data_IF_600978861106
#
_entry.id   IF_600978861106
#
_cell.length_a   1.000
_cell.length_b   1.000
_cell.length_c   1.000
_cell.angle_alpha   90.00
_cell.angle_beta   90.00
_cell.angle_gamma   90.00
#
_symmetry.space_group_name_H-M   'P 1'
#
loop_
_entity.id
_entity.type
_entity.pdbx_description
1 polymer ?
#
# COMPACT_ATOMS: atom_id res chain seq x y z
N UNK A 1 -29.04 11.91 16.99
CA UNK A 1 -28.36 11.45 15.03
C UNK A 1 -27.23 10.51 16.30
N UNK A 2 -28.05 9.44 14.71
CA UNK A 2 -27.25 8.26 15.47
C UNK A 2 -25.50 8.56 14.18
N UNK A 3 -24.63 8.38 14.85
CA UNK A 3 -23.51 8.21 13.92
C UNK A 3 -23.75 7.58 12.64
N UNK A 4 -23.15 7.51 11.28
CA UNK A 4 -22.86 6.49 10.22
C UNK A 4 -21.79 5.64 10.84
N UNK A 5 -22.90 4.53 10.64
CA UNK A 5 -21.69 3.31 11.25
C UNK A 5 -20.52 3.33 10.01
N UNK A 6 -19.78 2.94 10.05
CA UNK A 6 -18.43 2.18 9.61
C UNK A 6 -19.11 1.26 8.35
N UNK A 7 -18.78 1.37 7.03
CA UNK A 7 -19.17 -0.47 6.61
C UNK A 7 -18.27 -1.08 7.63
N UNK A 8 -19.08 -2.41 7.32
CA UNK A 8 -18.37 -3.55 7.71
C UNK A 8 -17.42 -4.02 7.14
N UNK A 9 -15.81 -4.65 7.82
CA UNK A 9 -15.00 -4.87 6.99
C UNK A 9 -14.77 -5.37 6.17
N UNK A 10 -14.09 -6.29 5.05
CA UNK A 10 -14.09 -6.95 4.53
C UNK A 10 -13.89 -8.41 5.02
N UNK A 11 -15.13 -9.32 5.02
CA UNK A 11 -15.11 -11.02 4.81
C UNK A 11 -13.90 -11.22 4.43
N UNK A 12 -13.53 -12.85 4.96
CA UNK A 12 -12.04 -13.44 4.54
C UNK A 12 -12.40 -13.60 3.04
N UNK A 13 -13.64 -13.95 2.33
CA UNK A 13 -14.15 -14.25 0.79
C UNK A 13 -13.81 -12.99 0.01
N UNK A 14 -14.22 -12.12 0.43
CA UNK A 14 -14.10 -10.84 -0.17
C UNK A 14 -12.67 -10.83 -0.30
N UNK A 15 -11.76 -10.52 0.66
CA UNK A 15 -10.22 -10.53 0.88
C UNK A 15 -9.78 -11.58 -0.64
N UNK A 16 -10.33 -12.96 -0.67
CA UNK A 16 -9.19 -13.95 -1.23
C UNK A 16 -10.05 -13.86 -2.44
N UNK A 17 -11.10 -12.77 -2.91
CA UNK A 17 -11.63 -12.23 -4.03
C UNK A 17 -10.53 -11.76 -4.56
N UNK A 18 -10.53 -10.25 -3.62
CA UNK A 18 -9.46 -9.29 -4.20
C UNK A 18 -7.90 -9.52 -4.04
N UNK A 19 -7.57 -10.28 -3.38
CA UNK A 19 -6.27 -11.30 -3.50
C UNK A 19 -6.33 -11.88 -5.09
N UNK A 20 -7.12 -12.60 -5.65
CA UNK A 20 -7.00 -13.32 -6.86
C UNK A 20 -7.03 -12.30 -8.12
N UNK A 21 -7.72 -11.81 -7.83
CA UNK A 21 -8.05 -10.27 -8.98
C UNK A 21 -6.89 -9.65 -9.44
N UNK A 22 -5.86 -9.21 -7.79
CA UNK A 22 -4.55 -8.57 -7.85
C UNK A 22 -3.76 -9.45 -8.35
N UNK A 23 -3.78 -10.97 -8.27
CA UNK A 23 -2.77 -11.60 -9.10
C UNK A 23 -3.20 -11.61 -10.53
N UNK A 24 -4.25 -11.67 -11.18
CA UNK A 24 -4.73 -10.93 -12.51
C UNK A 24 -3.98 -10.16 -12.78
N UNK A 25 -3.63 -9.39 -12.13
CA UNK A 25 -3.21 -8.04 -12.91
C UNK A 25 -1.33 -7.73 -12.23
N UNK A 26 -0.66 -9.04 -11.59
CA UNK A 26 0.47 -9.32 -12.15
C UNK A 26 1.38 -9.59 -12.85
N UNK A 27 1.88 -8.50 -13.30
CA UNK A 27 3.32 -8.91 -14.32
C UNK A 27 4.14 -8.00 -14.27
N UNK A 28 5.07 -8.82 -14.81
CA UNK A 28 6.96 -8.39 -14.82
C UNK A 28 7.80 -8.73 -13.40
N UNK A 29 8.39 -8.71 -12.88
CA UNK A 29 9.31 -8.74 -11.77
C UNK A 29 10.92 -7.49 -12.01
N UNK A 30 10.73 -6.81 -10.71
CA UNK A 30 11.77 -5.88 -11.03
C UNK A 30 12.64 -6.14 -9.48
N UNK A 31 13.90 -6.62 -9.74
CA UNK A 31 14.54 -7.00 -8.44
C UNK A 31 14.95 -5.49 -7.71
N UNK A 32 14.84 -6.17 -6.15
CA UNK A 32 15.48 -4.98 -5.72
C UNK A 32 15.89 -5.18 -4.14
N UNK A 33 16.62 -4.26 -3.72
CA UNK A 33 17.84 -4.93 -2.53
C UNK A 33 17.30 -3.18 -1.13
N UNK A 34 16.45 -2.68 -1.36
CA UNK A 34 16.21 -1.43 -0.74
C UNK A 34 14.63 -1.41 -0.62
N UNK A 35 14.04 -0.73 0.65
CA UNK A 35 13.23 -0.31 0.44
C UNK A 35 12.92 1.23 1.29
N UNK A 36 12.01 2.09 0.73
CA UNK A 36 12.40 3.39 0.56
C UNK A 36 10.73 4.16 1.21
N UNK A 37 11.31 5.14 2.06
CA UNK A 37 9.98 5.74 2.81
C UNK A 37 10.18 7.37 1.78
N UNK A 38 9.13 8.35 1.30
CA UNK A 38 9.73 9.56 1.16
C UNK A 38 8.60 10.82 1.96
N UNK A 39 9.10 11.86 2.37
CA UNK A 39 8.43 12.47 3.26
C UNK A 39 9.21 13.88 3.47
N UNK A 40 8.15 15.21 3.73
CA UNK A 40 9.33 16.06 3.57
C UNK A 40 10.40 16.24 4.29
N UNK A 41 11.58 17.39 4.19
CA UNK A 41 12.90 17.29 5.04
C UNK A 41 12.06 17.66 6.76
N UNK A 42 10.91 18.68 6.65
CA UNK A 42 10.54 19.11 8.26
C UNK A 42 9.98 18.12 8.76
N UNK A 43 9.35 16.92 8.32
CA UNK A 43 8.90 15.23 9.26
C UNK A 43 10.09 15.03 9.53
N UNK A 44 11.37 14.59 8.49
CA UNK A 44 12.40 13.72 8.95
C UNK A 44 13.19 14.83 10.00
N UNK A 45 13.48 15.76 10.31
CA UNK A 45 13.73 17.04 10.76
C UNK A 45 13.65 16.51 12.05
N UNK A 46 11.73 16.82 12.67
CA UNK A 46 10.98 16.35 13.57
C UNK A 46 11.46 14.97 14.43
N UNK A 47 11.71 14.17 13.23
CA UNK A 47 12.23 12.49 14.18
C UNK A 47 13.95 12.55 14.77
N UNK A 48 14.35 13.66 13.64
CA UNK A 48 16.11 13.14 14.08
C UNK A 48 16.42 14.24 15.37
N UNK A 49 15.45 15.10 15.31
CA UNK A 49 15.51 16.00 17.00
C UNK A 49 15.15 15.64 17.97
N UNK A 50 14.45 14.31 18.00
CA UNK A 50 14.32 13.36 19.35
C UNK A 50 15.39 12.49 19.99
N UNK A 51 15.55 12.44 21.07
CA UNK A 51 16.60 11.79 21.60
C UNK A 51 17.00 10.22 21.16
N UNK A 52 15.77 9.58 20.68
CA UNK A 52 16.00 8.39 20.07
C UNK A 52 15.73 8.22 18.90
N UNK A 53 15.64 9.52 18.01
CA UNK A 53 15.28 9.50 16.63
C UNK A 53 14.30 8.23 16.36
N UNK A 54 13.54 8.10 16.68
CA UNK A 54 12.46 6.95 16.86
C UNK A 54 10.94 7.53 15.91
N UNK A 55 11.11 6.84 14.67
CA UNK A 55 10.16 7.39 13.71
C UNK A 55 8.69 6.06 14.72
N UNK A 56 8.02 6.96 15.17
CA UNK A 56 6.49 5.86 15.27
C UNK A 56 5.89 5.34 14.77
N UNK A 57 5.27 4.16 14.73
CA UNK A 57 3.99 3.71 13.62
C UNK A 57 3.04 4.90 14.67
N UNK A 58 2.03 4.89 12.76
CA UNK A 58 0.87 5.64 13.05
C UNK A 58 -0.39 4.80 12.17
N UNK A 59 -1.55 5.34 12.99
CA UNK A 59 -2.54 4.91 12.40
C UNK A 59 -2.48 4.99 10.45
N UNK A 60 -2.88 3.67 9.73
CA UNK A 60 -3.18 3.97 8.03
C UNK A 60 -3.97 4.82 8.15
N UNK A 61 -4.09 6.32 7.22
CA UNK A 61 -4.98 7.02 6.18
C UNK A 61 -5.85 6.39 5.99
N UNK A 62 -6.69 7.02 5.27
CA UNK A 62 -8.11 6.15 4.71
C UNK A 62 -7.97 6.02 3.30
N UNK A 63 -6.95 6.16 2.90
CA UNK A 63 -6.81 5.55 1.51
C UNK A 63 -6.16 4.26 1.45
N UNK A 64 -7.00 4.05 0.36
CA UNK A 64 -7.88 2.88 -0.47
C UNK A 64 -9.54 2.17 -0.38
N UNK A 65 -9.23 1.26 0.09
CA UNK A 65 -10.96 0.73 0.24
C UNK A 65 -11.54 1.19 1.38
N UNK A 66 -12.59 1.86 1.89
CA UNK A 66 -13.12 1.79 2.90
C UNK A 66 -13.35 1.03 4.13
N UNK A 67 -13.63 -0.20 3.55
CA UNK A 67 -13.72 -1.56 3.95
C UNK A 67 -12.72 -2.36 4.40
N UNK A 68 -10.94 -1.58 4.29
CA UNK A 68 -10.37 -2.40 4.83
C UNK A 68 -10.29 -2.50 6.03
N UNK A 69 -9.85 -3.53 6.62
CA UNK A 69 -9.91 -4.32 8.40
C UNK A 69 -8.73 -3.80 8.79
N UNK A 70 -7.85 -3.48 7.95
CA UNK A 70 -6.70 -2.62 8.79
C UNK A 70 -6.86 -1.17 9.05
N UNK A 71 -7.70 -0.48 8.75
CA UNK A 71 -8.52 1.74 8.69
C UNK A 71 -8.50 1.34 10.06
N UNK A 72 -7.84 2.51 11.19
CA UNK A 72 -8.37 2.84 12.29
C UNK A 72 -8.07 1.58 13.44
N UNK A 73 -7.12 0.49 12.86
CA UNK A 73 -6.97 -0.61 14.07
C UNK A 73 -5.50 -1.21 13.72
N UNK A 74 -4.97 -0.78 12.97
CA UNK A 74 -3.24 -1.51 12.86
C UNK A 74 -2.46 -0.02 12.36
N UNK A 75 -1.48 0.15 13.37
CA UNK A 75 -0.68 1.08 13.15
C UNK A 75 0.56 0.42 12.61
N UNK A 76 1.24 1.31 11.65
CA UNK A 76 2.72 0.82 10.99
C UNK A 76 2.89 2.00 10.26
N UNK A 77 4.44 1.52 10.03
CA UNK A 77 5.28 2.46 8.70
C UNK A 77 4.90 2.21 7.30
N UNK A 78 4.93 3.08 6.70
CA UNK A 78 4.41 2.62 5.08
C UNK A 78 5.65 2.86 3.84
N UNK A 79 6.63 2.12 3.53
CA UNK A 79 7.99 2.12 2.79
C UNK A 79 6.91 1.40 1.12
N UNK A 80 8.20 1.62 -0.05
CA UNK A 80 7.62 1.13 -0.99
C UNK A 80 9.31 0.33 -1.45
N UNK A 81 8.86 -0.78 -2.11
CA UNK A 81 10.04 -1.53 -2.93
C UNK A 81 10.20 -1.45 -4.11
N UNK A 82 9.23 -1.14 -4.78
CA UNK A 82 9.35 -0.45 -6.03
C UNK A 82 10.45 0.50 -7.09
N UNK A 83 10.72 -0.09 -7.93
CA UNK A 83 11.75 0.15 -9.20
C UNK A 83 11.25 0.53 -10.07
N UNK A 84 11.86 1.39 -10.94
CA UNK A 84 12.18 1.86 -12.50
C UNK A 84 12.43 0.52 -13.25
N UNK A 85 13.23 -0.09 -12.67
CA UNK A 85 13.93 -0.91 -13.34
C UNK A 85 14.87 -1.87 -11.77
N UNK A 86 15.64 -3.01 -12.72
CA UNK A 86 16.17 -3.75 -11.35
C UNK A 86 17.54 -2.97 -10.43
N UNK A 87 17.22 -2.55 -9.54
CA UNK A 87 18.04 -2.37 -8.61
C UNK A 87 18.32 -0.20 -8.39
N UNK A 88 16.65 0.43 -9.56
CA UNK A 88 16.75 1.29 -9.47
C UNK A 88 15.35 2.63 -8.83
N UNK A 89 16.18 2.82 -8.35
CA UNK A 89 15.10 4.18 -7.69
C UNK A 89 14.86 5.14 -8.34
N UNK A 90 13.32 5.08 -8.43
CA UNK A 90 12.76 6.75 -8.89
C UNK A 90 13.48 7.71 -8.63
N UNK A 91 13.52 8.83 -9.19
CA UNK A 91 14.85 9.76 -9.21
C UNK A 91 13.88 11.02 -8.47
N UNK A 92 12.25 11.09 -7.92
CA UNK A 92 11.38 11.79 -8.09
C UNK A 92 10.46 11.41 -7.06
N UNK A 93 9.72 11.88 -5.73
CA UNK A 93 8.88 12.08 -5.52
C UNK A 93 7.68 12.75 -5.55
N UNK A 94 6.10 12.34 -5.16
CA UNK A 94 5.00 13.21 -4.98
C UNK A 94 4.71 13.25 -3.19
N UNK A 95 5.74 13.04 -2.20
CA UNK A 95 5.67 12.64 -1.18
C UNK A 95 6.27 13.26 -0.50
N UNK A 96 7.42 13.90 -1.08
CA UNK A 96 8.44 14.93 -0.25
C UNK A 96 9.69 15.67 -0.80
N UNK A 97 10.70 15.99 -0.33
CA UNK A 97 12.20 15.95 -1.26
C UNK A 97 13.10 15.53 -0.34
N UNK A 98 12.59 14.28 0.64
CA UNK A 98 13.80 13.43 1.54
C UNK A 98 13.63 12.10 1.34
N UNK A 99 14.06 10.99 1.30
CA UNK A 99 14.03 9.71 1.70
C UNK A 99 15.08 8.95 2.16
N UNK A 100 14.12 8.36 3.34
CA UNK A 100 14.85 7.13 4.06
C UNK A 100 15.01 6.07 3.08
N UNK A 101 16.44 5.03 3.29
CA UNK A 101 16.29 3.93 2.69
C UNK A 101 17.20 3.20 3.35
N UNK A 102 16.12 1.84 3.43
CA UNK A 102 16.71 1.04 4.39
C UNK A 102 17.41 -0.20 3.67
N UNK A 103 17.74 -1.32 3.43
CA UNK A 103 17.99 -2.36 3.26
C UNK A 103 17.13 -3.41 3.43
N UNK A 104 16.32 -4.13 2.36
CA UNK A 104 14.91 -4.69 2.37
C UNK A 104 15.00 -5.81 3.58
N UNK A 105 16.20 -6.56 3.56
CA UNK A 105 16.30 -7.51 4.74
C UNK A 105 15.82 -7.03 6.20
N UNK A 106 15.92 -5.56 6.47
CA UNK A 106 15.80 -5.03 7.66
C UNK A 106 13.83 -5.10 8.15
N UNK A 107 13.38 -5.12 7.30
CA UNK A 107 12.20 -5.22 7.32
C UNK A 107 11.47 -6.14 6.69
N UNK A 108 12.14 -7.11 5.72
CA UNK A 108 11.56 -8.13 5.26
C UNK A 108 12.20 -10.07 5.62
N UNK A 109 13.36 -9.51 6.49
CA UNK A 109 13.46 -11.10 7.11
C UNK A 109 12.70 -12.07 7.29
N UNK A 110 12.75 -13.05 6.17
CA UNK A 110 11.51 -14.26 6.65
C UNK A 110 11.49 -15.13 7.96
N UNK A 111 13.15 -14.88 8.21
CA UNK A 111 13.00 -15.82 9.58
C UNK A 111 12.32 -14.65 10.75
N UNK A 112 12.12 -13.56 10.59
CA UNK A 112 11.37 -12.71 11.49
C UNK A 112 10.19 -12.28 11.80
N UNK A 113 9.39 -12.55 10.61
CA UNK A 113 7.94 -11.80 9.65
C UNK A 113 7.60 -12.43 8.87
N UNK A 114 6.21 -12.08 9.22
CA UNK A 114 4.90 -12.79 8.17
C UNK A 114 4.20 -11.65 7.32
N UNK A 115 4.02 -12.08 6.12
CA UNK A 115 3.46 -10.89 4.99
C UNK A 115 2.06 -11.49 4.91
N UNK A 116 1.08 -10.34 5.15
CA UNK A 116 -0.60 -10.18 4.65
C UNK A 116 -0.76 -9.61 3.60
N UNK A 117 -1.56 -9.98 2.83
CA UNK A 117 -2.37 -9.01 1.43
C UNK A 117 -3.48 -8.64 2.72
N UNK A 118 -3.17 -7.33 2.34
CA UNK A 118 -4.41 -6.21 3.20
C UNK A 118 -5.14 -5.57 2.18
N UNK A 119 -5.11 -4.87 0.54
CA UNK A 119 -5.79 -3.85 -0.16
C UNK A 119 -4.89 -4.41 -1.38
N UNK A 120 -6.41 -3.76 -2.26
CA UNK A 120 -5.77 -3.89 -3.64
C UNK A 120 -6.53 -2.45 -4.53
N UNK A 121 -6.17 -1.18 -5.22
CA UNK A 121 -7.14 -0.31 -5.41
C UNK A 121 -6.69 0.36 -6.35
N UNK A 122 -7.01 1.27 -6.94
CA UNK A 122 -6.22 2.92 -7.20
C UNK A 122 -6.84 4.00 -6.88
N UNK A 123 -6.52 5.08 -6.92
CA UNK A 123 -6.95 5.90 -6.35
C UNK A 123 -7.62 6.97 -7.14
N UNK A 124 -8.97 7.28 -6.43
CA UNK A 124 -10.28 7.83 -7.46
C UNK A 124 -9.85 9.52 -8.15
N UNK A 125 -8.99 10.16 -8.24
CA UNK A 125 -8.51 11.01 -8.91
C UNK A 125 -7.86 10.68 -10.28
N UNK A 126 -7.65 9.85 -10.39
CA UNK A 126 -7.03 9.18 -11.30
C UNK A 126 -8.08 8.35 -12.08
N UNK A 127 -9.43 8.32 -11.72
CA UNK A 127 -10.63 7.68 -12.35
C UNK A 127 -10.54 7.91 -13.65
N UNK A 128 -10.38 9.03 -14.68
CA UNK A 128 -10.24 9.33 -15.99
C UNK A 128 -9.26 8.53 -16.59
N UNK A 129 -8.55 8.49 -16.08
CA UNK A 129 -7.10 7.56 -16.53
C UNK A 129 -7.17 5.81 -16.69
N UNK A 130 -7.27 5.67 -17.89
CA UNK A 130 -6.91 3.85 -18.38
C UNK A 130 -6.18 3.01 -17.67
N UNK A 131 -4.68 3.93 -17.55
CA UNK A 131 -3.91 3.29 -16.90
C UNK A 131 -3.42 3.84 -15.92
N UNK A 132 -4.28 4.66 -14.44
CA UNK A 132 -3.71 4.74 -13.28
C UNK A 132 -2.82 3.43 -12.74
N UNK A 133 -1.85 3.92 -11.92
CA UNK A 133 -1.48 2.82 -11.07
C UNK A 133 -2.16 2.09 -10.13
N UNK A 134 -2.11 1.32 -9.86
CA UNK A 134 -2.82 0.23 -9.31
C UNK A 134 -1.73 -0.32 -7.71
N UNK A 135 -2.53 0.20 -6.23
CA UNK A 135 -1.60 -0.32 -5.39
C UNK A 135 -2.40 -1.71 -4.79
N UNK A 136 -0.91 -1.99 -4.14
CA UNK A 136 -1.43 -3.29 -3.15
C UNK A 136 -0.79 -2.85 -1.54
N UNK A 137 -1.36 -3.00 -0.66
CA UNK A 137 -0.63 -2.63 0.58
C UNK A 137 -0.06 -4.05 1.14
N UNK A 138 0.75 -4.49 1.23
CA UNK A 138 1.36 -5.95 2.14
C UNK A 138 1.03 -5.16 3.66
N UNK A 139 0.99 -6.10 4.74
CA UNK A 139 1.34 -5.93 6.35
C UNK A 139 2.15 -6.51 5.95
N UNK A 140 3.58 -6.23 6.92
CA UNK A 140 4.46 -6.73 7.68
C UNK A 140 4.53 -6.97 8.86
N UNK A 141 4.36 -8.05 9.56
CA UNK A 141 4.11 -7.93 10.95
C UNK A 141 5.57 -9.05 11.87
N UNK A 142 6.01 -8.97 12.51
CA UNK A 142 7.29 -9.89 13.25
C UNK A 142 6.06 -11.07 13.70
N UNK A 143 6.94 -12.17 14.11
CA UNK A 143 5.83 -13.58 13.87
C UNK A 143 5.63 -13.73 15.42
N UNK A 144 4.46 -13.89 15.85
CA UNK A 144 3.73 -13.93 16.81
C UNK A 144 3.48 -12.44 17.72
N UNK A 145 3.47 -11.30 17.34
CA UNK A 145 2.96 -9.96 17.69
C UNK A 145 1.52 -10.03 17.55
N UNK A 146 1.41 -9.06 18.57
CA UNK A 146 -0.39 -8.86 18.17
C UNK A 146 -0.90 -8.41 16.85
N UNK A 147 0.40 -7.54 16.72
CA UNK A 147 -0.45 -7.56 14.85
C UNK A 147 -0.48 -8.72 14.22
N UNK A 148 0.84 -9.52 14.15
CA UNK A 148 0.73 -10.68 13.55
C UNK A 148 -0.62 -11.26 13.51
N UNK A 149 -0.79 -11.61 15.03
CA UNK A 149 -2.26 -12.40 15.62
C UNK A 149 -3.60 -11.75 15.13
N UNK A 150 -3.37 -10.65 14.76
CA UNK A 150 -4.58 -9.90 14.27
C UNK A 150 -4.43 -10.29 12.80
N UNK A 151 -3.21 -9.70 11.94
CA UNK A 151 -3.73 -10.09 10.47
C UNK A 151 -3.83 -11.52 10.44
N UNK A 152 -3.85 -13.09 10.94
CA UNK A 152 -3.72 -14.06 11.00
C UNK A 152 -5.36 -13.87 10.92
N UNK A 153 -5.64 -13.91 12.03
CA UNK A 153 -7.54 -13.57 11.97
C UNK A 153 -8.47 -12.53 10.48
N UNK A 154 -7.58 -11.99 10.31
CA UNK A 154 -8.64 -10.85 9.66
C UNK A 154 -8.32 -10.80 8.39
N UNK A 155 -6.69 -11.00 7.74
CA UNK A 155 -6.38 -10.66 6.75
C UNK A 155 -5.94 -12.22 6.00
N UNK A 156 -5.22 -12.15 4.35
CA UNK A 156 -5.07 -13.29 4.05
C UNK A 156 -3.15 -13.27 3.51
N UNK A 157 -2.33 -14.48 4.58
CA UNK A 157 -1.39 -14.54 4.66
C UNK A 157 -0.50 -14.83 3.15
N UNK A 158 0.65 -14.33 2.64
CA UNK A 158 1.03 -14.38 1.63
C UNK A 158 1.76 -16.07 1.28
N UNK A 159 1.41 -16.51 0.74
CA UNK A 159 2.66 -17.43 0.45
C UNK A 159 4.24 -16.92 0.10
N UNK A 160 5.40 -17.82 0.28
CA UNK A 160 6.53 -17.55 0.12
C UNK A 160 6.82 -17.18 -1.48
N UNK A 161 5.71 -17.91 -2.78
CA UNK A 161 6.22 -17.33 -3.86
C UNK A 161 4.56 -16.61 -4.27
N UNK A 162 4.39 -15.91 -4.04
CA UNK A 162 3.55 -15.27 -3.86
C UNK A 162 3.70 -13.91 -4.95
N UNK A 163 2.67 -13.83 -6.12
CA UNK A 163 3.03 -13.23 -7.26
C UNK A 163 3.80 -11.50 -6.96
N UNK A 164 3.52 -11.33 -6.34
CA UNK A 164 3.50 -9.35 -5.99
C UNK A 164 5.00 -8.95 -5.01
N UNK A 165 5.57 -10.14 -4.28
CA UNK A 165 6.65 -9.45 -3.29
C UNK A 165 7.52 -11.00 -3.46
N UNK A 166 8.46 -11.27 -3.65
CA UNK A 166 9.38 -12.81 -3.79
C UNK A 166 10.84 -12.51 -2.80
N UNK A 167 10.70 -13.57 -1.78
CA UNK A 167 12.29 -13.33 -1.20
C UNK A 167 13.07 -14.68 -1.46
N UNK A 168 13.88 -14.93 -2.23
CA UNK A 168 14.37 -16.41 -2.50
C UNK A 168 16.03 -15.97 -1.16
N UNK A 169 16.14 -17.50 -0.76
CA UNK A 169 17.39 -17.33 -0.41
C UNK A 169 18.54 -17.71 -1.21
N UNK A 170 19.26 -16.97 -1.41
CA UNK A 170 20.97 -16.88 -1.78
C UNK A 170 21.92 -16.79 -0.77
N UNK A 171 23.10 -17.66 -1.61
CA UNK A 171 24.42 -17.94 -0.46
C UNK A 171 24.48 -16.67 -0.41
N UNK A 172 24.65 -16.59 1.43
CA UNK A 172 24.68 -15.16 1.94
C UNK A 172 23.70 -14.38 2.11
N UNK A 173 22.34 -14.75 1.95
CA UNK A 173 21.69 -13.73 2.11
C UNK A 173 20.29 -14.17 1.44
N UNK A 174 19.40 -13.08 1.25
CA UNK A 174 18.15 -12.71 0.29
C UNK A 174 18.17 -12.09 -1.21
N UNK A 175 17.36 -12.32 -2.17
CA UNK A 175 17.32 -11.69 -3.42
C UNK A 175 15.72 -11.26 -3.06
N UNK A 176 15.45 -10.18 -3.60
CA UNK A 176 14.16 -9.23 -3.50
C UNK A 176 13.75 -9.11 -4.51
N UNK A 177 12.49 -9.74 -4.88
CA UNK A 177 11.62 -9.10 -6.46
C UNK A 177 10.86 -8.69 -6.30
N UNK A 178 10.08 -7.66 -6.61
CA UNK A 178 8.21 -6.95 -6.68
C UNK A 178 7.75 -7.06 -8.19
N UNK A 179 6.56 -6.68 -7.63
CA UNK A 179 5.70 -6.58 -9.02
C UNK A 179 5.72 -5.56 -9.55
N UNK A 180 6.65 -6.14 -11.08
CA UNK A 180 6.31 -4.55 -12.28
C UNK A 180 5.55 -4.10 -13.01
N UNK A 181 4.09 -3.87 -12.55
CA UNK A 181 2.74 -3.79 -12.79
C UNK A 181 2.09 -3.08 -11.71
N UNK A 182 2.05 -3.67 -10.80
CA UNK A 182 1.32 -3.13 -9.45
C UNK A 182 2.36 -2.43 -8.32
N UNK A 183 1.93 -0.93 -7.65
CA UNK A 183 2.86 -0.42 -7.17
C UNK A 183 2.43 -1.52 -5.55
N UNK A 184 3.24 -1.39 -5.00
CA UNK A 184 3.28 -1.88 -3.66
C UNK A 184 3.99 -1.22 -2.93
N UNK A 185 2.85 -0.82 -1.79
CA UNK A 185 3.07 -0.71 -0.23
C UNK A 185 3.32 -1.25 0.71
N UNK A 186 4.37 -0.84 1.31
CA UNK A 186 4.48 -2.31 2.50
C UNK A 186 4.27 -1.64 4.42
N UNK A 187 3.34 -2.08 5.24
CA UNK A 187 2.85 -1.54 5.91
C UNK A 187 3.53 -2.75 7.07
N UNK A 188 4.61 -1.60 7.53
CA UNK A 188 5.53 -2.51 9.00
C UNK A 188 5.10 -1.81 10.13
N UNK A 189 4.72 -3.20 11.02
CA UNK A 189 3.85 -2.77 11.78
C UNK A 189 4.77 -2.67 13.34
N UNK A 190 6.49 -1.98 13.38
CA UNK A 190 6.80 -1.81 14.18
C UNK A 190 7.56 -0.32 13.97
N UNK A 191 8.01 0.50 15.17
CA UNK A 191 8.47 1.38 15.07
C UNK A 191 10.29 1.25 14.87
N UNK A 192 10.88 2.56 13.74
CA UNK A 192 11.51 2.36 13.71
C UNK A 192 13.06 3.42 13.95
N UNK A 193 13.61 2.56 14.27
CA UNK A 193 14.85 4.19 14.62
C UNK A 193 15.51 4.26 13.37
N UNK A 194 15.99 5.31 13.19
CA UNK A 194 16.22 6.81 12.09
C UNK A 194 17.69 6.67 12.43
N UNK A 195 18.08 6.33 11.08
CA UNK A 195 19.69 6.73 11.10
C UNK A 195 19.50 7.77 10.15
N UNK A 196 20.34 9.56 10.45
CA UNK A 196 19.91 10.14 9.19
C UNK A 196 20.94 9.79 8.09
N UNK A 197 22.35 9.24 8.32
CA UNK A 197 22.85 8.97 7.23
C UNK A 197 22.15 8.07 6.05
N UNK A 198 21.48 7.67 6.62
CA UNK A 198 20.05 6.62 5.47
C UNK A 198 19.01 7.61 5.08
N UNK A 199 19.16 9.09 5.00
CA UNK A 199 18.12 10.10 4.43
C UNK A 199 18.95 10.35 2.89
N UNK A 200 18.29 10.67 1.90
CA UNK A 200 19.23 11.39 0.92
C UNK A 200 17.90 12.59 0.16
N UNK A 201 18.32 13.56 -0.12
CA UNK A 201 17.57 14.54 -0.83
C UNK A 201 17.32 13.94 -2.49
N UNK A 202 15.48 13.85 -2.97
CA UNK A 202 15.34 13.58 -4.02
C UNK A 202 14.39 14.60 -4.79
N UNK A 203 14.31 14.55 -6.09
CA UNK A 203 13.20 16.05 -6.75
C UNK A 203 11.89 16.11 -6.29
N UNK A 204 11.20 16.51 -5.53
CA UNK A 204 9.77 16.90 -5.48
C UNK A 204 9.07 16.94 -6.62
N UNK A 205 8.14 15.87 -7.14
CA UNK A 205 6.89 16.19 -8.03
C UNK A 205 5.45 16.79 -7.39
N UNK A 206 5.60 17.00 -6.18
CA UNK A 206 4.32 17.70 -5.66
C UNK A 206 4.51 18.79 -4.50
N UNK A 207 3.33 19.13 -3.91
CA UNK A 207 3.71 20.19 -2.78
C UNK A 207 3.89 19.20 -1.47
N UNK A 208 4.14 18.18 -0.98
CA UNK A 208 4.54 17.38 -0.10
C UNK A 208 3.34 17.11 0.56
N UNK A 209 2.31 17.20 0.33
CA UNK A 209 0.67 16.87 0.98
C UNK A 209 0.40 15.81 1.02
N UNK A 210 0.73 14.77 1.84
CA UNK A 210 -0.57 13.79 2.03
C UNK A 210 -1.87 14.36 2.37
N UNK A 211 -2.80 14.43 1.49
CA UNK A 211 -4.60 15.02 1.83
C UNK A 211 -4.28 14.83 3.00
N UNK A 212 -4.93 15.45 3.84
CA UNK A 212 -5.70 15.23 5.11
C UNK A 212 -6.92 14.46 4.80
N UNK A 213 -7.07 13.38 5.46
CA UNK A 213 -8.04 12.27 5.57
C UNK A 213 -7.96 11.22 4.06
N UNK A 214 -6.78 11.23 3.45
CA UNK A 214 -6.77 9.92 2.64
C UNK A 214 -7.22 10.09 1.37
N UNK A 215 -7.17 9.44 0.54
CA UNK A 215 -7.49 9.59 -0.87
C UNK A 215 -8.20 8.25 -1.17
N UNK A 216 -9.56 8.42 -1.21
CA UNK A 216 -10.54 7.47 -1.64
C UNK A 216 -10.18 6.42 -2.79
N UNK A 217 -10.11 4.97 -2.78
CA UNK A 217 -10.36 4.30 -4.31
C UNK A 217 -11.20 5.16 -5.25
N UNK A 218 -10.85 4.51 -6.69
CA UNK A 218 -11.97 4.88 -7.72
C UNK A 218 -13.33 3.59 -7.19
N UNK A 219 -14.33 4.25 -6.96
CA UNK A 219 -15.17 3.05 -7.38
C UNK A 219 -15.83 2.15 -8.38
N UNK A 220 -15.34 3.02 -9.72
CA UNK A 220 -15.64 2.78 -10.60
C UNK A 220 -14.77 1.35 -11.39
N UNK A 221 -13.61 1.70 -10.89
CA UNK A 221 -12.35 1.31 -11.28
C UNK A 221 -13.35 -0.61 -11.53
N UNK A 222 -12.22 -1.03 -13.06
CA UNK A 222 -12.91 -2.40 -13.27
C UNK A 222 -11.49 -3.72 -13.50
N UNK A 223 -10.50 -3.26 -12.65
CA UNK A 223 -9.27 -3.85 -12.52
C UNK A 223 -9.23 -4.12 -11.19
N UNK A 224 -9.48 -3.10 -10.19
CA UNK A 224 -9.07 -3.27 -8.56
C UNK A 224 -10.16 -3.62 -8.17
N UNK A 225 -11.78 -3.24 -8.13
CA UNK A 225 -12.90 -3.27 -7.81
C UNK A 225 -13.72 -4.68 -7.86
N UNK A 226 -14.45 -5.45 -6.38
CA UNK A 226 -14.91 -6.55 -7.06
C UNK A 226 -16.50 -6.33 -7.75
N UNK A 227 -16.89 -7.14 -8.52
CA UNK A 227 -17.67 -7.13 -9.66
C UNK A 227 -19.25 -6.37 -8.87
N UNK A 228 -19.17 -6.71 -7.51
CA UNK A 228 -20.65 -6.41 -6.50
C UNK A 228 -20.06 -5.24 -6.21
N UNK A 229 -19.02 -4.35 -5.91
CA UNK A 229 -18.30 -3.42 -5.23
C UNK A 229 -18.76 -2.06 -6.56
N UNK A 230 -18.57 -2.56 -7.45
CA UNK A 230 -18.54 -1.21 -8.48
C UNK A 230 -19.97 -1.18 -8.39
N UNK A 231 -19.66 0.58 -8.23
CA UNK A 231 -21.34 1.57 -8.56
C UNK A 231 -22.20 0.93 -9.97
N UNK A 232 -23.25 0.03 -9.66
CA UNK A 232 -24.42 -0.03 -11.22
C UNK A 232 -24.19 1.43 -11.49
N UNK A 233 -24.19 1.49 -13.22
CA UNK A 233 -24.60 2.45 -13.69
C UNK A 233 -25.85 2.52 -14.16
N UNK A 234 -26.63 2.53 -12.70
CA UNK A 234 -28.11 3.14 -12.66
C UNK A 234 -28.05 4.46 -11.90
N UNK A 235 -27.97 4.88 -12.84
CA UNK A 235 -28.16 6.74 -13.13
C UNK A 235 -28.77 7.39 -14.80
N UNK A 236 -28.66 6.36 -15.55
CA UNK A 236 -28.74 6.64 -17.09
C UNK A 236 -30.00 5.66 -17.32
N UNK A 237 -31.16 5.89 -17.33
CA UNK A 237 -32.57 5.65 -17.92
C UNK A 237 -32.41 6.16 -18.44
N UNK A 238 -32.13 6.52 -20.03
CA UNK A 238 -32.65 7.18 -20.77
C UNK A 238 -33.94 5.97 -21.79
N UNK A 239 -34.97 6.75 -22.03
CA UNK A 239 -35.92 6.43 -22.31
C UNK A 239 -35.15 5.85 -23.64
N UNK A 240 -35.62 4.58 -24.18
CA UNK A 240 -35.48 3.70 -25.81
C UNK A 240 -36.01 4.51 -26.78
N UNK A 241 -37.23 4.68 -26.05
CA UNK A 241 -37.81 5.23 -26.96
C UNK A 241 -37.63 7.10 -27.98
N UNK A 242 -37.32 7.78 -26.44
CA UNK A 242 -37.15 9.24 -27.10
C UNK A 242 -36.06 9.68 -26.23
N UNK A 243 -34.79 9.32 -25.68
CA UNK A 243 -33.44 9.72 -25.71
C UNK A 243 -33.79 10.71 -24.48
N UNK A 244 -34.51 10.38 -23.67
CA UNK A 244 -34.38 11.55 -22.40
C UNK A 244 -33.90 11.08 -21.03
N UNK A 245 -33.14 12.02 -20.47
CA UNK A 245 -32.87 11.51 -19.09
C UNK A 245 -33.84 11.63 -18.42
N UNK A 246 -34.53 10.30 -17.66
CA UNK A 246 -35.28 10.47 -16.75
C UNK A 246 -34.76 10.67 -15.67
N UNK A 247 -35.68 11.86 -14.07
CA UNK A 247 -34.97 12.18 -13.31
C UNK A 247 -35.66 11.48 -12.30
#
# INVERSE_FOLDING_TARGET
>A
MSEPQNPPGFTKSELSQLYNLACSHCLGRNKFNVVYRTKTKSYWDAICETENRIMEKYEKSDCGHPRNNVNGVLKGLFFTPNTCGDFVLPSSSPYGDQRLILPAEQLLDPTKVNLYFCDFYCFGFNALLSDAPHHLTIIICHKDSNSDDFCKEKLIPLPKDNPFLRIHNVDGGYQFEVSGTIWIELCYTENLQVDPEKLVEVSPRGLGYSTPGGIANNPNCKKCNLREWRKKDTDKKICDTCGSKMS
#
